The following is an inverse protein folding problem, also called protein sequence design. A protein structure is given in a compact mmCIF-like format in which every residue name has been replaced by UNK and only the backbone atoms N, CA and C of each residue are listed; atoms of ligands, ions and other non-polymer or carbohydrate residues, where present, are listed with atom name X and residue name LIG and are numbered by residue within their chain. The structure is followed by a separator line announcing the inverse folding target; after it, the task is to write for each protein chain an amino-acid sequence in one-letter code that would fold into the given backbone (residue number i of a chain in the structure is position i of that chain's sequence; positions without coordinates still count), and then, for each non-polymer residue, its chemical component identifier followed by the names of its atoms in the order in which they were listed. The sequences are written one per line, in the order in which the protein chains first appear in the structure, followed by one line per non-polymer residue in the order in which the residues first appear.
data_IF_930937661390
#
_entry.id   IF_930937661390
#
_cell.length_a   1.000
_cell.length_b   1.000
_cell.length_c   1.000
_cell.angle_alpha   90.00
_cell.angle_beta   90.00
_cell.angle_gamma   90.00
#
_symmetry.space_group_name_H-M   'P 1'
#
loop_
_entity.id
_entity.type
_entity.pdbx_description
1 polymer ?
#
# COMPACT_ATOMS: atom_id res chain seq x y z
N UNK A 1 -2.92 22.02 1.42
CA UNK A 1 -2.42 20.59 1.36
C UNK A 1 -3.55 19.60 1.26
N UNK A 2 -2.78 19.04 0.20
CA UNK A 2 -4.05 17.69 -0.55
C UNK A 2 -3.90 16.82 0.32
N UNK A 3 -4.53 15.95 1.14
CA UNK A 3 -4.32 15.04 2.25
C UNK A 3 -4.40 13.92 1.79
N UNK A 4 -2.77 13.23 1.06
CA UNK A 4 -2.65 11.94 0.64
C UNK A 4 -4.12 11.20 1.51
N UNK A 5 -4.64 10.56 0.86
CA UNK A 5 -5.46 9.47 1.23
C UNK A 5 -4.27 8.38 2.16
N UNK A 6 -4.22 8.50 3.38
CA UNK A 6 -3.53 7.66 4.15
C UNK A 6 -4.11 6.06 4.27
N UNK A 7 -3.79 5.35 3.80
CA UNK A 7 -3.86 3.85 3.50
C UNK A 7 -4.08 3.45 5.32
N UNK A 8 -4.67 2.96 5.81
CA UNK A 8 -4.56 2.68 7.36
C UNK A 8 -3.74 1.30 7.83
N UNK A 9 -2.53 1.62 7.68
CA UNK A 9 -1.60 0.97 7.64
C UNK A 9 -1.38 -0.10 9.92
N UNK A 10 -2.03 0.39 10.25
CA UNK A 10 -2.03 0.08 11.72
C UNK A 10 -2.60 -1.08 12.17
N UNK A 11 -3.33 -1.99 11.57
CA UNK A 11 -3.33 -3.13 11.75
C UNK A 11 -2.21 -4.38 11.22
N UNK A 12 -1.94 -5.37 12.13
CA UNK A 12 -1.26 -6.58 11.72
C UNK A 12 -1.43 -7.31 11.16
N UNK A 13 -2.47 -7.25 10.30
CA UNK A 13 -3.03 -8.07 8.95
C UNK A 13 -1.63 -7.41 7.97
N UNK A 14 -1.50 -6.08 8.12
CA UNK A 14 -0.75 -5.39 6.91
C UNK A 14 0.87 -6.00 6.89
N UNK A 15 0.76 -6.86 8.02
CA UNK A 15 2.41 -7.51 8.26
C UNK A 15 2.48 -8.82 8.15
N UNK A 16 3.30 -9.84 7.19
CA UNK A 16 3.28 -11.00 7.03
C UNK A 16 4.83 -11.82 6.90
N UNK A 17 4.54 -11.77 8.46
CA UNK A 17 6.07 -12.45 9.19
C UNK A 17 6.28 -14.13 8.49
N UNK A 18 5.69 -13.77 7.82
CA UNK A 18 5.88 -15.45 6.63
C UNK A 18 7.04 -16.01 5.86
N UNK A 19 7.05 -14.29 5.02
CA UNK A 19 8.32 -14.09 4.64
C UNK A 19 7.88 -12.85 3.78
N UNK A 20 8.97 -12.51 3.14
CA UNK A 20 8.84 -11.15 2.23
C UNK A 20 8.56 -11.52 0.66
N UNK A 21 7.19 -10.85 -0.07
CA UNK A 21 7.06 -10.97 -1.47
C UNK A 21 7.39 -9.90 -2.27
N UNK A 22 7.73 -9.98 -3.39
CA UNK A 22 8.25 -8.71 -4.33
C UNK A 22 6.74 -8.18 -4.37
N UNK A 23 6.90 -6.56 -4.07
CA UNK A 23 6.07 -5.37 -4.24
C UNK A 23 5.26 -5.77 -5.74
N UNK A 24 4.45 -5.41 -5.54
CA UNK A 24 3.65 -5.09 -7.00
C UNK A 24 3.49 -4.16 -7.84
N UNK A 25 4.14 -2.96 -7.43
CA UNK A 25 4.25 -1.72 -7.77
C UNK A 25 5.95 -1.63 -8.70
N UNK A 26 7.28 -2.09 -7.56
CA UNK A 26 8.17 -1.72 -7.11
C UNK A 26 9.19 -3.11 -7.65
N UNK A 27 8.81 -4.49 -7.49
CA UNK A 27 9.35 -5.38 -7.52
C UNK A 27 10.35 -5.92 -5.93
N UNK A 28 10.38 -4.85 -5.58
CA UNK A 28 12.11 -5.29 -3.92
C UNK A 28 10.98 -5.80 -3.01
N UNK A 29 11.34 -6.92 -2.80
CA UNK A 29 10.78 -7.66 -1.90
C UNK A 29 10.31 -6.40 -0.53
N UNK A 30 9.08 -6.80 0.31
CA UNK A 30 8.26 -6.29 1.74
C UNK A 30 7.58 -7.88 2.10
N UNK A 31 7.45 -7.02 3.20
CA UNK A 31 6.45 -8.04 4.32
C UNK A 31 5.36 -7.40 4.25
N UNK A 32 4.77 -6.65 3.88
CA UNK A 32 3.86 -5.73 3.81
C UNK A 32 2.83 -6.05 2.77
N UNK A 33 1.35 -6.03 3.29
CA UNK A 33 0.92 -6.54 2.44
C UNK A 33 -0.75 -5.33 2.09
N UNK A 34 -1.16 -4.87 1.21
CA UNK A 34 -2.45 -4.46 1.38
C UNK A 34 -3.59 -4.87 1.79
N UNK A 35 -4.57 -4.16 1.90
CA UNK A 35 -5.60 -3.92 2.77
C UNK A 35 -6.25 -5.72 1.78
N UNK A 36 -6.39 -5.57 0.93
CA UNK A 36 -6.60 -6.65 -0.39
C UNK A 36 -5.29 -7.84 -0.14
N UNK A 37 -4.61 -8.15 0.93
CA UNK A 37 -3.35 -9.15 0.49
C UNK A 37 -2.30 -9.34 -0.02
N UNK A 38 -2.02 -8.22 -0.99
CA UNK A 38 -1.32 -8.28 -2.01
C UNK A 38 0.15 -7.68 -1.62
N UNK A 39 1.39 -8.02 -1.92
CA UNK A 39 2.48 -7.46 -1.22
C UNK A 39 3.03 -6.31 -1.90
N UNK A 40 2.88 -5.05 -0.99
CA UNK A 40 3.51 -3.90 -1.81
C UNK A 40 3.77 -3.05 -0.52
N UNK A 41 4.74 -1.99 -1.18
CA UNK A 41 5.08 -1.04 0.50
C UNK A 41 4.33 -0.22 0.65
N UNK A 42 4.13 0.46 1.84
CA UNK A 42 3.28 1.49 2.49
C UNK A 42 3.54 2.67 0.97
N UNK A 43 4.68 3.07 0.87
CA UNK A 43 4.66 3.96 0.08
C UNK A 43 4.33 3.83 -1.50
N UNK A 44 4.22 2.74 -1.96
CA UNK A 44 4.19 2.70 -3.10
C UNK A 44 2.69 2.73 -3.19
N UNK A 45 1.82 1.56 -2.54
CA UNK A 45 0.64 1.97 -2.20
C UNK A 45 -0.40 3.62 -1.79
N UNK A 46 0.48 4.40 -1.25
CA UNK A 46 0.15 5.54 -1.14
C UNK A 46 0.54 6.24 -2.29
N UNK A 47 1.02 6.07 -3.04
CA UNK A 47 1.82 6.43 -4.69
C UNK A 47 1.02 6.12 -5.82
N UNK A 48 0.50 4.52 -5.28
CA UNK A 48 -0.62 3.97 -6.50
C UNK A 48 -2.03 4.84 -6.12
N UNK A 49 -2.01 5.44 -5.17
CA UNK A 49 -3.69 5.68 -4.33
C UNK A 49 -3.66 7.27 -5.27
N UNK A 50 -2.84 8.21 -5.02
CA UNK A 50 -2.21 9.21 -5.03
C UNK A 50 -2.69 9.51 -6.97
N UNK A 51 -2.01 8.57 -7.19
CA UNK A 51 -2.03 8.48 -9.26
C UNK A 51 -3.52 8.32 -9.74
N UNK A 52 -3.86 6.89 -9.00
CA UNK A 52 -5.59 6.25 -9.57
C UNK A 52 -6.44 6.79 -8.64
N UNK A 53 -6.31 7.59 -7.66
CA UNK A 53 -7.57 8.44 -7.11
C UNK A 53 -8.58 9.30 -8.14
N UNK A 54 -9.32 9.18 -8.96
CA UNK A 54 -10.29 10.17 -9.66
C UNK A 54 -9.97 11.16 -8.42
N UNK A 55 -10.05 12.65 -9.31
CA UNK A 55 -9.87 13.99 -8.90
C UNK A 55 -11.51 14.01 -8.64
N UNK A 56 -12.65 13.78 -8.14
CA UNK A 56 -13.97 13.13 -7.91
C UNK A 56 -14.85 12.67 -6.86
N UNK A 57 -14.43 12.42 -5.71
CA UNK A 57 -15.91 12.12 -4.52
C UNK A 57 -14.73 12.82 -3.60
N UNK A 58 -15.25 14.30 -3.10
CA UNK A 58 -15.88 15.11 -2.38
C UNK A 58 -16.88 14.91 -1.73
#
# INVERSE_FOLDING_TARGET
MTAMPLLNWHESQHYDHTGDKPCVCCGIPTPLRSERGRPVHKVCAEAWTADHTPKGEQ
#
